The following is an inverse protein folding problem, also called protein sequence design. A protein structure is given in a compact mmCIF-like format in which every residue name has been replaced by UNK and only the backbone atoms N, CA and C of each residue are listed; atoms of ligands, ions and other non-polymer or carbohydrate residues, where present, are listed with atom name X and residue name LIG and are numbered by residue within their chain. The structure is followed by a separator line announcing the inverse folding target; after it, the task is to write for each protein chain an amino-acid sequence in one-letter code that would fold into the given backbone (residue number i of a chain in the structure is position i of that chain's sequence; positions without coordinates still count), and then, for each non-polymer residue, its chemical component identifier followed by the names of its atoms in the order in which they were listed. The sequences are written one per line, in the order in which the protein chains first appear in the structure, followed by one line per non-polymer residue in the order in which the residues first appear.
data_IF_423703081992
#
_entry.id   IF_423703081992
#
_cell.length_a   1.000
_cell.length_b   1.000
_cell.length_c   1.000
_cell.angle_alpha   90.00
_cell.angle_beta   90.00
_cell.angle_gamma   90.00
#
_symmetry.space_group_name_H-M   'P 1'
#
loop_
_entity.id
_entity.type
_entity.pdbx_description
1 polymer ?
#
# COMPACT_ATOMS: atom_id res chain seq x y z
N UNK A 1 -12.27 -12.87 15.87
CA UNK A 1 -11.43 -11.63 15.26
C UNK A 1 -11.06 -12.30 13.65
N UNK A 2 -11.02 -13.25 13.70
CA UNK A 2 -10.05 -13.72 12.42
C UNK A 2 -11.04 -13.65 10.97
N UNK A 3 -11.90 -13.38 11.40
CA UNK A 3 -13.53 -13.62 10.06
C UNK A 3 -13.94 -12.41 9.35
N UNK A 4 -13.22 -11.54 10.36
CA UNK A 4 -13.60 -10.12 10.01
C UNK A 4 -12.60 -9.20 9.23
N UNK A 5 -11.52 -9.42 9.79
CA UNK A 5 -10.04 -9.11 8.81
C UNK A 5 -10.65 -9.95 7.26
N UNK A 6 -10.27 -11.24 7.64
CA UNK A 6 -10.99 -11.75 6.29
C UNK A 6 -11.28 -11.07 5.16
N UNK A 7 -12.93 -10.98 5.59
CA UNK A 7 -13.97 -10.31 5.08
C UNK A 7 -13.48 -8.63 4.60
N UNK A 8 -12.65 -8.12 5.20
CA UNK A 8 -12.10 -6.43 5.01
C UNK A 8 -11.37 -6.49 3.68
N UNK A 9 -10.11 -7.85 3.83
CA UNK A 9 -9.25 -7.35 2.72
C UNK A 9 -9.93 -8.43 1.44
N UNK A 10 -11.27 -8.81 1.55
CA UNK A 10 -11.94 -9.29 0.29
C UNK A 10 -12.37 -7.59 0.04
N UNK A 11 -13.61 -7.40 0.91
CA UNK A 11 -14.00 -6.04 0.14
C UNK A 11 -12.92 -4.95 -0.16
N UNK A 12 -11.57 -4.99 0.63
CA UNK A 12 -10.66 -3.98 0.39
C UNK A 12 -10.03 -4.64 -1.20
N UNK A 13 -10.12 -5.59 -1.72
CA UNK A 13 -9.27 -6.55 -2.86
C UNK A 13 -10.69 -5.56 -4.01
N UNK A 14 -11.80 -5.81 -3.83
CA UNK A 14 -12.97 -5.26 -4.66
C UNK A 14 -12.76 -4.25 -4.71
N UNK A 15 -12.47 -3.22 -3.68
CA UNK A 15 -12.84 -1.78 -4.09
C UNK A 15 -11.60 -1.33 -4.42
N UNK A 16 -10.53 -2.00 -4.42
CA UNK A 16 -9.26 -1.42 -4.84
C UNK A 16 -8.69 -1.68 -6.61
N UNK A 17 -9.74 -3.07 -6.57
CA UNK A 17 -9.66 -3.31 -7.87
C UNK A 17 -11.16 -2.23 -8.60
N UNK A 18 -11.84 -2.23 -8.39
CA UNK A 18 -12.70 -1.24 -8.60
C UNK A 18 -12.33 0.64 -8.60
N UNK A 19 -11.16 0.67 -7.94
CA UNK A 19 -10.54 1.91 -7.91
C UNK A 19 -9.91 1.75 -9.39
N UNK A 20 -9.23 1.15 -9.15
CA UNK A 20 -8.39 0.79 -10.48
C UNK A 20 -8.67 0.88 -11.46
N UNK A 21 -10.07 0.28 -11.88
CA UNK A 21 -10.17 0.09 -13.48
C UNK A 21 -11.12 1.74 -13.58
N UNK A 22 -12.12 2.36 -12.72
CA UNK A 22 -12.46 3.96 -12.53
C UNK A 22 -11.77 4.56 -12.54
N UNK A 23 -10.69 4.58 -12.28
CA UNK A 23 -9.77 5.89 -11.69
C UNK A 23 -8.51 5.78 -12.76
N UNK A 24 -7.70 7.29 -12.91
CA UNK A 24 -6.56 6.77 -13.80
C UNK A 24 -5.21 5.75 -12.04
N UNK A 25 -4.35 5.83 -13.26
CA UNK A 25 -3.28 4.90 -11.83
C UNK A 25 -2.98 5.90 -10.89
N UNK A 26 -2.82 6.87 -11.52
CA UNK A 26 -2.24 7.72 -10.48
C UNK A 26 -3.00 8.46 -9.32
N UNK A 27 -3.96 8.86 -9.68
CA UNK A 27 -5.29 8.88 -8.34
C UNK A 27 -5.53 7.08 -7.52
N UNK A 28 -5.37 6.20 -8.33
CA UNK A 28 -5.54 5.19 -7.58
C UNK A 28 -4.38 5.05 -6.52
N UNK A 29 -3.31 5.35 -7.23
CA UNK A 29 -1.94 5.15 -6.16
C UNK A 29 -1.94 6.19 -4.69
N UNK A 30 -2.66 7.46 -5.27
CA UNK A 30 -2.59 8.75 -4.40
C UNK A 30 -3.91 7.77 -3.01
N UNK A 31 -5.31 7.85 -3.57
CA UNK A 31 -6.04 6.92 -2.70
C UNK A 31 -5.23 5.78 -1.75
N UNK A 32 -4.89 5.14 -2.32
CA UNK A 32 -4.37 3.80 -1.78
C UNK A 32 -2.84 4.19 -0.57
N UNK A 33 -1.82 5.39 -1.31
CA UNK A 33 -1.13 5.47 -0.31
C UNK A 33 -1.77 6.09 0.71
N UNK A 34 -3.11 7.44 0.81
CA UNK A 34 -3.29 7.67 1.88
C UNK A 34 -4.16 7.38 2.41
N UNK A 35 -4.90 6.46 2.27
CA UNK A 35 -5.78 5.03 3.16
C UNK A 35 -4.61 4.51 4.04
N UNK A 36 -3.78 4.02 3.24
CA UNK A 36 -2.60 3.24 3.94
C UNK A 36 -2.30 4.07 5.41
N UNK A 37 -1.95 5.47 4.84
CA UNK A 37 -1.45 6.42 5.85
C UNK A 37 -2.20 6.88 7.13
N UNK A 38 -4.04 6.66 7.24
CA UNK A 38 -4.52 7.06 7.75
C UNK A 38 -4.98 5.91 8.74
N UNK A 39 -4.51 4.41 8.07
CA UNK A 39 -4.69 3.83 8.66
C UNK A 39 -3.61 3.40 9.95
N UNK A 40 -2.14 3.37 9.59
CA UNK A 40 -1.34 3.62 10.02
C UNK A 40 -1.48 4.80 11.49
N UNK A 41 -1.87 6.10 11.24
CA UNK A 41 -2.24 6.93 11.96
C UNK A 41 -3.40 6.38 13.19
N UNK A 42 -4.05 5.41 13.22
CA UNK A 42 -5.32 5.72 13.86
C UNK A 42 -4.48 4.37 14.70
N UNK A 43 -3.14 3.68 14.66
CA UNK A 43 -2.81 2.97 15.59
C UNK A 43 -2.02 3.61 16.32
N UNK A 44 -1.44 4.72 15.91
CA UNK A 44 -0.40 5.65 17.01
C UNK A 44 -1.56 5.69 17.66
N UNK A 45 -2.68 6.72 17.59
CA UNK A 45 -3.46 7.27 18.36
C UNK A 45 -4.50 6.08 19.13
N UNK A 46 -4.54 5.15 18.91
CA UNK A 46 -4.89 3.95 20.02
C UNK A 46 -3.80 3.15 20.70
N UNK A 47 -2.15 3.62 20.74
CA UNK A 47 -1.46 3.61 21.45
C UNK A 47 -1.53 4.61 22.58
N UNK A 48 -1.92 5.52 22.44
CA UNK A 48 -2.31 6.59 23.23
C UNK A 48 -3.33 6.31 24.38
N UNK A 49 -4.13 6.04 23.88
CA UNK A 49 -5.86 5.82 24.29
C UNK A 49 -5.79 4.82 25.10
N UNK A 50 -5.21 3.76 24.85
CA UNK A 50 -5.30 2.64 26.12
C UNK A 50 -6.27 1.41 25.19
N UNK A 51 -5.77 0.26 25.56
CA UNK A 51 -6.83 -1.25 25.37
C UNK A 51 -8.53 -1.21 25.29
N UNK A 52 -8.58 -0.19 24.43
CA UNK A 52 -10.16 -0.72 24.20
C UNK A 52 -10.17 -1.80 22.88
N UNK A 53 -10.74 -3.03 23.09
CA UNK A 53 -10.90 -3.81 22.21
C UNK A 53 -11.46 -3.68 21.00
N UNK A 54 -12.72 -3.04 21.03
CA UNK A 54 -13.46 -2.33 20.18
C UNK A 54 -12.84 -1.48 18.98
N UNK A 55 -12.02 -0.28 19.29
CA UNK A 55 -10.70 0.22 18.93
C UNK A 55 -10.16 -0.52 18.02
N UNK A 56 -9.22 -1.29 18.59
CA UNK A 56 -8.46 -2.43 18.05
C UNK A 56 -8.67 -3.54 17.10
N UNK A 57 -10.21 -3.68 16.86
CA UNK A 57 -10.87 -4.52 16.64
C UNK A 57 -11.09 -3.62 14.99
N UNK A 58 -11.65 -2.60 15.15
CA UNK A 58 -11.88 -1.14 13.51
C UNK A 58 -10.86 -1.27 13.17
N UNK A 59 -9.51 -0.94 13.84
CA UNK A 59 -7.87 -0.22 13.22
C UNK A 59 -7.56 -1.64 12.39
N UNK A 60 -7.64 -2.38 13.06
CA UNK A 60 -7.15 -4.07 12.12
C UNK A 60 -8.07 -3.72 11.03
N UNK A 61 -9.33 -3.91 11.31
CA UNK A 61 -10.28 -4.31 9.94
C UNK A 61 -10.21 -3.26 8.93
N UNK A 62 -10.00 -1.82 9.31
CA UNK A 62 -9.49 -1.17 8.49
C UNK A 62 -7.96 -0.96 7.83
N UNK A 63 -7.13 -1.28 8.34
CA UNK A 63 -5.20 -2.01 8.02
C UNK A 63 -5.69 -2.64 6.90
N UNK A 64 -6.40 -3.65 7.29
CA UNK A 64 -6.83 -4.65 6.36
C UNK A 64 -7.32 -4.62 5.46
N UNK A 65 -7.85 -3.75 4.96
CA UNK A 65 -8.94 -2.96 3.84
C UNK A 65 -8.14 -2.11 3.46
N UNK A 66 -7.49 -1.14 3.82
CA UNK A 66 -6.49 -0.54 3.39
C UNK A 66 -4.98 -1.43 2.63
N UNK A 67 -4.61 -1.93 3.41
CA UNK A 67 -3.48 -3.56 3.02
C UNK A 67 -3.95 -3.65 1.73
N UNK A 68 -5.01 -4.71 1.61
CA UNK A 68 -5.82 -4.94 0.22
C UNK A 68 -6.29 -3.83 -0.79
N UNK A 69 -6.34 -3.00 -0.74
CA UNK A 69 -6.84 -1.75 -1.70
C UNK A 69 -5.54 -1.53 -2.74
N UNK A 70 -4.18 -1.44 -1.18
CA UNK A 70 -3.15 -0.86 -1.91
C UNK A 70 -2.33 -2.02 -2.59
N UNK A 71 -2.48 -3.08 -2.28
CA UNK A 71 -1.91 -4.01 -2.67
C UNK A 71 -2.32 -4.42 -3.84
N UNK A 72 -3.70 -4.67 -4.43
CA UNK A 72 -4.64 -4.65 -5.45
C UNK A 72 -3.98 -3.12 -7.07
N UNK A 73 -3.62 -2.02 -6.52
CA UNK A 73 -2.81 -0.65 -6.73
C UNK A 73 -2.07 -1.33 -7.25
N UNK A 74 -1.11 -1.58 -6.69
CA UNK A 74 0.24 -1.84 -6.31
C UNK A 74 0.73 -2.78 -7.82
N UNK A 75 -0.25 -4.01 -7.96
CA UNK A 75 0.17 -5.25 -8.52
C UNK A 75 -0.91 -4.31 -9.89
N UNK A 76 -1.83 -3.83 -10.07
CA UNK A 76 -2.17 -3.17 -11.33
C UNK A 76 -1.07 -2.10 -11.71
N UNK A 77 -0.39 -1.29 -10.85
CA UNK A 77 0.63 -0.63 -11.76
C UNK A 77 1.91 -1.47 -11.54
N UNK A 78 2.56 -2.35 -11.31
CA UNK A 78 3.62 -3.28 -12.12
C UNK A 78 2.94 -3.53 -13.39
N UNK A 79 1.46 -4.43 -13.70
CA UNK A 79 1.27 -4.93 -14.93
C UNK A 79 1.05 -3.66 -15.79
N UNK A 80 1.08 -2.56 -15.22
CA UNK A 80 1.00 -1.30 -16.48
C UNK A 80 2.62 -1.37 -16.85
N UNK A 81 3.20 -1.45 -15.88
CA UNK A 81 4.88 -1.05 -16.19
C UNK A 81 5.60 -1.99 -17.11
N UNK A 82 5.02 -3.59 -17.25
CA UNK A 82 5.04 -4.62 -18.31
C UNK A 82 4.97 -4.73 -19.17
N UNK A 83 5.23 -3.41 -20.46
CA UNK A 83 4.26 -3.49 -21.70
C UNK A 83 4.61 -4.10 -22.74
N UNK A 84 5.92 -5.00 -22.43
CA UNK A 84 6.73 -5.86 -23.33
C UNK A 84 6.06 -7.16 -23.99
N UNK A 85 5.16 -7.41 -24.77
CA UNK A 85 4.45 -9.16 -24.98
C UNK A 85 5.58 -9.67 -24.97
N UNK A 86 6.81 -10.04 -25.07
CA UNK A 86 7.61 -11.04 -25.72
C UNK A 86 8.21 -11.09 -23.82
N UNK A 87 8.18 -10.93 -22.91
CA UNK A 87 9.29 -11.13 -21.61
C UNK A 87 7.71 -10.31 -20.60
N UNK A 88 6.84 -10.16 -20.45
CA UNK A 88 6.37 -9.62 -19.58
C UNK A 88 6.14 -10.11 -18.27
N UNK A 89 6.26 -11.21 -18.61
CA UNK A 89 6.21 -12.52 -16.96
C UNK A 89 6.91 -12.55 -16.47
N UNK A 90 8.53 -12.32 -16.90
CA UNK A 90 10.02 -12.47 -16.19
C UNK A 90 9.85 -10.93 -15.87
N UNK A 91 9.80 -9.97 -16.35
CA UNK A 91 9.45 -8.36 -15.80
C UNK A 91 8.41 -8.39 -14.59
N UNK A 92 7.24 -8.86 -14.84
CA UNK A 92 6.23 -9.22 -13.56
C UNK A 92 7.04 -9.81 -12.28
N UNK A 93 7.40 -10.78 -12.42
CA UNK A 93 8.66 -11.48 -11.58
C UNK A 93 9.48 -10.52 -10.86
N UNK A 94 10.54 -10.20 -11.68
CA UNK A 94 11.52 -9.90 -11.35
C UNK A 94 10.52 -8.75 -10.46
N UNK A 95 9.95 -7.88 -11.18
CA UNK A 95 9.34 -6.14 -10.05
C UNK A 95 8.89 -6.64 -8.73
N UNK A 96 7.86 -7.78 -8.88
CA UNK A 96 6.99 -8.48 -7.73
C UNK A 96 8.17 -9.07 -7.02
N UNK A 97 9.10 -9.72 -7.17
CA UNK A 97 10.38 -10.43 -6.07
C UNK A 97 10.96 -9.10 -5.58
N UNK A 98 11.46 -7.73 -6.16
CA UNK A 98 11.60 -6.74 -5.85
C UNK A 98 11.38 -5.74 -4.61
N UNK A 99 10.04 -5.71 -5.55
CA UNK A 99 8.67 -5.38 -4.13
C UNK A 99 8.77 -6.13 -2.74
N UNK A 100 9.08 -7.58 -3.12
CA UNK A 100 8.96 -8.27 -1.81
C UNK A 100 10.43 -8.21 -1.04
N UNK A 101 11.34 -8.49 -1.82
CA UNK A 101 12.58 -8.23 -0.83
C UNK A 101 12.61 -6.63 0.03
N UNK A 102 12.17 -5.52 -0.25
CA UNK A 102 12.51 -4.54 0.13
C UNK A 102 10.85 -4.73 1.44
N UNK A 103 9.57 -5.12 0.84
CA UNK A 103 8.99 -5.58 2.21
C UNK A 103 9.41 -6.16 3.39
N UNK A 104 10.28 -7.30 3.25
CA UNK A 104 10.99 -8.40 3.79
C UNK A 104 11.59 -7.37 4.84
N UNK A 105 12.56 -6.62 3.87
CA UNK A 105 13.79 -6.25 5.02
C UNK A 105 13.22 -5.14 6.23
N UNK A 106 11.91 -4.18 5.51
CA UNK A 106 11.41 -3.28 6.46
C UNK A 106 10.65 -4.28 7.53
N UNK A 107 9.94 -5.14 7.01
CA UNK A 107 8.99 -6.21 8.24
C UNK A 107 10.13 -6.91 9.01
N UNK A 108 11.11 -7.42 8.96
CA UNK A 108 12.26 -8.14 9.72
C UNK A 108 12.86 -7.41 10.95
N UNK A 109 12.77 -5.82 10.49
CA UNK A 109 13.33 -4.86 11.54
C UNK A 109 12.65 -4.09 12.26
N UNK A 110 10.97 -4.11 11.65
CA UNK A 110 9.96 -3.68 12.83
C UNK A 110 10.15 -3.63 14.17
N UNK A 111 10.06 -5.27 14.35
CA UNK A 111 10.16 -5.62 15.32
C UNK A 111 10.95 -5.44 16.77
N UNK A 112 12.04 -5.49 16.10
CA UNK A 112 12.99 -4.81 16.88
C UNK A 112 12.76 -3.19 17.17
N UNK A 113 12.68 -2.58 16.16
CA UNK A 113 12.14 -0.69 16.49
C UNK A 113 10.92 -0.49 17.15
N UNK A 114 9.76 -1.88 17.15
CA UNK A 114 8.93 -1.76 18.08
C UNK A 114 9.13 -1.96 19.38
N UNK A 115 9.73 -2.53 19.85
CA UNK A 115 10.55 -3.38 20.89
C UNK A 115 11.19 -2.14 21.47
N UNK A 116 11.91 -1.30 21.05
CA UNK A 116 12.74 -0.31 21.47
C UNK A 116 12.20 0.61 21.84
N UNK A 117 11.29 1.33 20.89
CA UNK A 117 10.67 3.13 20.81
C UNK A 117 9.27 2.75 21.46
N UNK A 118 8.57 1.88 21.91
CA UNK A 118 7.14 1.23 21.86
C UNK A 118 6.74 1.41 20.49
N UNK A 119 5.43 0.94 20.68
CA UNK A 119 4.44 1.01 19.60
C UNK A 119 3.51 2.19 18.86
N UNK A 120 4.03 3.33 19.79
CA UNK A 120 3.37 5.05 19.40
C UNK A 120 4.37 5.30 18.83
N UNK A 121 5.50 5.36 18.86
CA UNK A 121 6.51 5.92 18.11
C UNK A 121 6.92 5.27 17.06
N UNK A 122 6.79 3.72 17.02
CA UNK A 122 6.75 2.90 15.85
C UNK A 122 5.45 3.24 14.68
N UNK A 123 4.70 3.55 15.27
CA UNK A 123 3.43 3.71 13.97
C UNK A 123 3.91 5.21 13.75
N UNK A 124 4.48 6.34 14.40
CA UNK A 124 4.56 8.12 14.02
C UNK A 124 5.98 7.61 12.80
N UNK A 125 7.23 6.99 13.25
CA UNK A 125 8.60 6.74 12.11
C UNK A 125 7.82 5.55 11.19
N UNK A 126 6.67 5.06 11.10
CA UNK A 126 6.26 4.19 9.88
C UNK A 126 5.17 5.53 8.98
N UNK A 127 5.11 6.47 9.73
CA UNK A 127 4.19 7.89 9.10
C UNK A 127 5.52 8.29 8.41
N UNK A 128 6.25 8.85 8.64
CA UNK A 128 8.08 9.42 8.17
C UNK A 128 8.10 8.57 7.43
N UNK A 129 8.86 7.41 7.70
CA UNK A 129 8.99 6.69 6.45
C UNK A 129 7.92 6.80 5.28
N UNK A 130 6.73 6.87 5.23
CA UNK A 130 5.53 6.83 4.08
C UNK A 130 5.86 8.17 2.94
N UNK A 131 6.78 9.26 3.97
CA UNK A 131 6.65 10.64 3.27
C UNK A 131 7.49 10.24 2.03
N UNK A 132 8.18 9.65 1.97
CA UNK A 132 9.39 9.59 0.52
C UNK A 132 8.66 9.03 -0.28
N UNK A 133 8.07 8.15 -0.04
CA UNK A 133 7.14 7.24 -1.06
C UNK A 133 6.43 8.14 -1.79
N UNK A 134 5.54 9.00 -1.31
CA UNK A 134 4.56 9.83 -1.58
C UNK A 134 5.60 11.17 -2.63
N UNK A 135 6.45 11.39 -2.04
CA UNK A 135 7.57 12.56 -2.57
C UNK A 135 8.23 11.73 -3.93
N UNK A 136 8.16 10.50 -4.03
CA UNK A 136 8.68 9.58 -5.62
C UNK A 136 7.25 9.88 -6.12
N UNK A 137 5.94 9.58 -5.41
CA UNK A 137 4.66 9.40 -6.41
C UNK A 137 4.36 10.59 -6.99
N UNK A 138 5.04 12.03 -6.00
CA UNK A 138 4.36 13.62 -6.78
C UNK A 138 5.44 13.24 -7.90
N UNK A 139 6.61 12.79 -7.91
CA UNK A 139 8.20 13.39 -8.32
C UNK A 139 7.18 12.93 -9.86
N UNK A 140 7.26 11.41 -9.95
CA UNK A 140 7.02 10.51 -11.04
C UNK A 140 5.97 11.26 -11.46
N UNK A 141 4.37 11.72 -11.12
CA UNK A 141 3.72 12.80 -11.80
C UNK A 141 4.04 13.50 -12.26
N UNK A 142 4.74 14.70 -11.66
CA UNK A 142 5.38 15.88 -12.47
C UNK A 142 6.53 15.21 -13.80
N UNK A 143 6.73 14.49 -13.58
CA UNK A 143 7.45 13.95 -15.15
C UNK A 143 6.89 13.86 -15.68
N UNK A 144 5.39 13.13 -15.77
CA UNK A 144 4.91 12.57 -16.80
C UNK A 144 4.86 11.24 -16.91
N UNK A 145 5.22 10.48 -15.70
CA UNK A 145 5.68 8.81 -16.35
C UNK A 145 4.36 8.20 -16.11
N UNK A 146 3.31 8.66 -16.11
CA UNK A 146 1.86 7.92 -16.10
C UNK A 146 1.20 7.77 -17.41
N UNK A 147 1.60 9.12 -18.30
CA UNK A 147 0.75 9.48 -19.30
C UNK A 147 1.37 8.54 -20.62
N UNK A 148 2.35 7.97 -20.45
CA UNK A 148 3.41 7.26 -21.17
C UNK A 148 2.91 5.72 -21.13
N UNK A 149 2.44 5.44 -19.60
CA UNK A 149 1.73 3.95 -19.19
C UNK A 149 0.39 3.91 -19.92
N UNK A 150 -0.35 5.15 -19.70
CA UNK A 150 -1.55 5.39 -20.50
C UNK A 150 -1.70 5.65 -22.26
N UNK A 151 -0.46 5.74 -22.80
CA UNK A 151 -0.64 5.98 -24.35
C UNK A 151 -0.87 4.66 -25.10
N UNK A 152 -1.69 4.50 -26.10
CA UNK A 152 -2.39 3.20 -26.89
C UNK A 152 -0.86 2.49 -26.95
N UNK A 153 -1.12 1.49 -27.36
CA UNK A 153 0.47 0.22 -27.87
C UNK A 153 0.09 0.62 -29.68
N UNK A 154 0.44 1.47 -30.15
CA UNK A 154 1.50 1.86 -31.59
C UNK A 154 1.40 0.10 -32.07
N UNK A 155 0.62 -0.70 -32.62
CA UNK A 155 0.26 -1.61 -33.09
C UNK A 155 0.30 -1.29 -34.43
#
# INVERSE_FOLDING_TARGET
MKGLGLAATLIGGFAGGFLASRYSLVASLWIGGFLQAIANLSFSWLAIVGIDHYALALAITAENFTSAVGTVIFVAYLSALCRNPAHTATQYALLTALAAIGRTYLSSGAGYVAAATGWAWFFAICMVVAVPSFMLLAWLQARGHFEALTAPVKT
#
